data_IF_041082293123
#
_entry.id   IF_041082293123
#
_cell.length_a   1.000
_cell.length_b   1.000
_cell.length_c   1.000
_cell.angle_alpha   90.00
_cell.angle_beta   90.00
_cell.angle_gamma   90.00
#
_symmetry.space_group_name_H-M   'P 1'
#
loop_
_entity.id
_entity.type
_entity.pdbx_description
1 polymer ?
#
# COMPACT_ATOMS: atom_id res chain seq x y z
N UNK A 1 4.51 -12.83 -12.30
CA UNK A 1 3.74 -12.01 -11.21
C UNK A 1 5.04 -11.90 -9.83
N UNK A 2 4.76 -10.93 -8.42
CA UNK A 2 5.41 -11.70 -7.49
C UNK A 2 4.40 -10.56 -6.42
N UNK A 3 4.93 -11.30 -5.16
CA UNK A 3 4.09 -10.51 -3.92
C UNK A 3 5.79 -9.43 -3.45
N UNK A 4 4.78 -8.57 -2.82
CA UNK A 4 5.99 -7.43 -2.59
C UNK A 4 5.51 -7.06 -0.55
N UNK A 5 6.35 -7.01 0.03
CA UNK A 5 6.03 -5.98 1.44
C UNK A 5 6.32 -4.84 1.35
N UNK A 6 5.98 -3.62 1.50
CA UNK A 6 6.25 -2.51 2.04
C UNK A 6 6.41 -2.12 3.65
N UNK A 7 6.89 -1.13 4.05
CA UNK A 7 7.31 -0.82 5.38
C UNK A 7 8.05 0.78 5.28
N UNK A 8 7.25 1.60 6.23
CA UNK A 8 8.21 3.07 5.65
C UNK A 8 7.12 3.70 7.44
N UNK A 9 7.45 5.11 7.09
CA UNK A 9 7.48 6.34 7.99
C UNK A 9 6.75 7.15 7.08
N UNK A 10 5.69 7.60 7.06
CA UNK A 10 4.99 8.64 5.81
C UNK A 10 5.33 9.96 6.60
N UNK A 11 5.88 10.50 6.11
CA UNK A 11 6.43 11.93 6.05
C UNK A 11 5.83 13.24 6.06
N UNK A 12 5.12 12.99 5.21
CA UNK A 12 3.36 14.19 4.73
C UNK A 12 2.02 13.02 4.56
N UNK A 13 1.41 14.02 4.07
CA UNK A 13 -0.27 13.36 3.43
C UNK A 13 -0.15 12.17 3.32
N UNK A 14 -0.60 11.06 3.35
CA UNK A 14 -1.15 9.65 2.89
C UNK A 14 -2.44 9.37 2.62
N UNK A 15 -2.82 9.45 1.56
CA UNK A 15 -4.51 9.47 1.73
C UNK A 15 -4.95 10.61 2.35
N UNK A 16 -4.43 11.75 2.69
CA UNK A 16 -5.07 13.20 2.84
C UNK A 16 -5.74 13.10 4.40
N UNK A 17 -5.35 11.75 5.32
CA UNK A 17 -5.52 11.74 6.70
C UNK A 17 -4.49 11.29 7.51
N UNK A 18 -3.72 10.73 7.11
CA UNK A 18 -2.36 10.05 7.78
C UNK A 18 -1.26 11.38 7.91
N UNK A 19 -0.72 11.05 8.67
CA UNK A 19 -0.19 12.16 9.89
C UNK A 19 1.39 11.68 9.32
N UNK A 20 2.01 12.81 9.21
CA UNK A 20 3.55 12.76 9.43
C UNK A 20 3.69 12.34 10.51
N UNK A 21 4.81 10.81 10.46
CA UNK A 21 5.37 10.01 11.49
C UNK A 21 4.94 8.83 11.88
N UNK A 22 3.36 8.83 11.09
CA UNK A 22 2.62 7.45 11.14
C UNK A 22 3.16 6.54 10.78
N UNK A 23 3.47 5.03 10.80
CA UNK A 23 4.00 3.86 10.70
C UNK A 23 3.54 3.70 9.59
N UNK A 24 3.49 3.08 8.20
CA UNK A 24 2.74 2.95 7.31
C UNK A 24 3.44 1.08 6.82
N UNK A 25 2.62 -0.25 6.91
CA UNK A 25 2.83 -1.71 6.43
C UNK A 25 1.76 -2.06 5.74
N UNK A 26 2.24 -2.22 4.72
CA UNK A 26 1.11 -2.83 3.75
C UNK A 26 2.10 -3.97 2.71
N UNK A 27 1.13 -4.87 2.29
CA UNK A 27 1.59 -6.05 1.41
C UNK A 27 0.60 -5.39 -0.25
N UNK A 28 1.47 -6.47 -1.10
CA UNK A 28 0.79 -6.50 -2.06
C UNK A 28 1.23 -7.64 -3.52
N UNK A 29 0.79 -8.06 -4.51
CA UNK A 29 1.17 -8.40 -5.69
C UNK A 29 0.99 -7.44 -6.79
N UNK A 30 2.08 -7.86 -7.51
CA UNK A 30 2.19 -6.85 -8.57
C UNK A 30 1.75 -7.94 -10.13
N UNK A 31 1.58 -7.81 -10.98
CA UNK A 31 1.52 -8.36 -12.41
C UNK A 31 2.04 -7.58 -13.34
N UNK A 32 3.16 -8.06 -13.91
CA UNK A 32 3.89 -7.17 -15.09
C UNK A 32 3.54 -7.44 -16.64
N UNK A 33 3.51 -7.08 -17.88
CA UNK A 33 3.54 -7.30 -18.72
C UNK A 33 4.97 -6.92 -19.11
N UNK A 34 5.66 -7.65 -19.53
CA UNK A 34 7.24 -7.27 -20.74
C UNK A 34 7.03 -7.71 -21.93
N UNK A 35 7.99 -6.61 -22.50
CA UNK A 35 8.50 -7.00 -23.95
C UNK A 35 10.46 -7.25 -23.86
N UNK A 36 10.48 -6.93 -24.71
CA UNK A 36 12.25 -6.94 -24.89
C UNK A 36 12.77 -5.82 -24.43
N UNK A 37 11.90 -4.65 -24.66
CA UNK A 37 12.74 -3.19 -24.12
C UNK A 37 12.41 -2.70 -22.32
N UNK A 38 11.37 -3.97 -22.34
CA UNK A 38 11.17 -4.00 -20.51
C UNK A 38 9.74 -4.08 -20.01
N UNK A 39 9.36 -3.28 -19.23
CA UNK A 39 8.12 -3.58 -18.57
C UNK A 39 7.03 -2.68 -19.05
N UNK A 40 5.97 -2.96 -19.92
CA UNK A 40 5.16 -2.16 -20.51
C UNK A 40 4.10 -2.24 -19.91
N UNK A 41 3.67 -3.05 -19.07
CA UNK A 41 2.46 -2.73 -17.92
C UNK A 41 2.69 -3.46 -16.71
N UNK A 42 1.98 -2.95 -15.83
CA UNK A 42 2.24 -3.45 -14.47
C UNK A 42 0.47 -3.39 -13.93
N UNK A 43 -0.21 -4.19 -12.98
CA UNK A 43 -1.01 -4.07 -12.47
C UNK A 43 -0.59 -4.45 -11.11
N UNK A 44 -0.90 -3.41 -9.85
CA UNK A 44 -0.66 -3.93 -8.58
C UNK A 44 -2.24 -3.79 -7.49
N UNK A 45 -2.19 -5.06 -6.99
CA UNK A 45 -3.29 -5.48 -5.73
C UNK A 45 -2.34 -4.88 -4.47
N UNK A 46 -3.05 -3.65 -3.61
CA UNK A 46 -2.35 -3.53 -2.64
C UNK A 46 -3.80 -4.28 -0.91
N UNK A 47 -3.01 -4.89 -0.42
CA UNK A 47 -4.23 -4.56 1.31
C UNK A 47 -3.55 -3.38 2.25
N UNK A 48 -4.65 -2.72 1.84
CA UNK A 48 -4.02 -1.39 2.58
C UNK A 48 -5.11 -1.56 4.12
N UNK A 49 -5.53 -2.08 4.37
CA UNK A 49 -7.15 -2.48 5.41
C UNK A 49 -5.69 -2.32 6.85
N UNK A 50 -4.41 -2.65 7.06
CA UNK A 50 -4.41 -2.57 8.43
C UNK A 50 -3.47 -0.74 8.47
N UNK A 51 -3.11 0.28 7.23
CA UNK A 51 -2.82 0.81 6.91
C UNK A 51 -3.94 2.28 7.17
N UNK A 52 -5.50 1.69 6.63
CA UNK A 52 -6.01 2.37 6.75
C UNK A 52 -7.05 2.55 7.92
N UNK A 53 -6.98 1.34 8.90
CA UNK A 53 -7.28 1.39 10.36
C UNK A 53 -6.65 2.00 10.66
N UNK A 54 -5.13 1.94 10.66
CA UNK A 54 -3.95 2.68 11.24
C UNK A 54 -4.29 4.33 11.31
N UNK A 55 -4.36 4.75 10.04
CA UNK A 55 -4.68 5.96 9.64
C UNK A 55 -6.14 6.62 10.18
N UNK A 56 -7.22 5.58 10.69
CA UNK A 56 -8.27 6.31 11.32
C UNK A 56 -9.48 6.53 10.38
N UNK A 57 -9.13 6.09 9.13
CA UNK A 57 -9.86 5.98 7.79
C UNK A 57 -10.70 4.97 7.85
N UNK A 58 -10.61 3.75 7.85
CA UNK A 58 -11.34 2.90 8.03
C UNK A 58 -11.18 2.14 9.22
N UNK A 59 -12.84 2.46 9.87
CA UNK A 59 -13.33 1.86 11.55
C UNK A 59 -13.27 0.27 11.72
N UNK A 60 -12.80 0.05 12.18
CA UNK A 60 -13.22 -1.36 13.23
C UNK A 60 -14.11 -1.44 13.61
N UNK A 61 -14.90 -2.12 13.71
CA UNK A 61 -16.13 -2.66 14.77
C UNK A 61 -15.67 -3.12 15.84
N UNK A 62 -15.76 -3.14 16.97
CA UNK A 62 -15.26 -4.50 17.79
C UNK A 62 -15.99 -5.22 17.75
N UNK A 63 -15.63 -6.91 17.81
CA UNK A 63 -16.33 -7.73 18.28
C UNK A 63 -17.32 -8.28 19.68
#
# INVERSE_FOLDING_TARGET
SYFWTFEGTAEGPFFGEVRSGTRIAMIGAAQNLFSDEGIVSTRHVFDFSGALVRAGVLKVKPS
#
